data_IF_787431791899
#
_entry.id   IF_787431791899
#
_cell.length_a   1.000
_cell.length_b   1.000
_cell.length_c   1.000
_cell.angle_alpha   90.00
_cell.angle_beta   90.00
_cell.angle_gamma   90.00
#
_symmetry.space_group_name_H-M   'P 1'
#
loop_
_entity.id
_entity.type
_entity.pdbx_description
1 polymer ?
#
# COMPACT_ATOMS: atom_id res chain seq x y z
N UNK A 1 -32.28 -25.04 -2.67
CA UNK A 1 -30.73 -25.76 -3.02
C UNK A 1 -29.68 -24.60 -2.05
N UNK A 2 -29.41 -25.17 -1.38
CA UNK A 2 -28.17 -24.14 -0.28
C UNK A 2 -27.47 -23.70 -1.15
N UNK A 3 -27.08 -22.76 -1.10
CA UNK A 3 -25.58 -22.25 -1.35
C UNK A 3 -24.73 -22.18 -0.43
N UNK A 4 -24.08 -23.52 -0.70
CA UNK A 4 -22.54 -23.48 0.47
C UNK A 4 -22.16 -22.52 0.02
N UNK A 5 -21.11 -21.64 1.69
CA UNK A 5 -20.93 -20.63 1.44
C UNK A 5 -19.15 -21.34 1.03
N UNK A 6 -18.22 -20.29 -0.50
CA UNK A 6 -17.61 -20.92 -0.68
C UNK A 6 -16.66 -21.05 0.92
N UNK A 7 -15.67 -22.28 0.78
CA UNK A 7 -14.72 -22.61 1.88
C UNK A 7 -13.85 -21.49 2.21
N UNK A 8 -12.83 -21.89 3.08
CA UNK A 8 -11.93 -21.00 3.19
C UNK A 8 -11.24 -20.97 2.21
N UNK A 9 -11.03 -19.76 1.41
CA UNK A 9 -9.83 -19.72 0.26
C UNK A 9 -8.60 -20.65 0.53
N UNK A 10 -8.71 -21.98 0.24
CA UNK A 10 -7.09 -22.96 0.43
C UNK A 10 -6.63 -21.85 -0.01
N UNK A 11 -5.64 -20.84 0.74
CA UNK A 11 -4.35 -20.15 0.03
C UNK A 11 -3.46 -21.50 -0.96
N UNK A 12 -3.64 -20.93 -2.20
CA UNK A 12 -3.05 -22.00 -3.53
C UNK A 12 -2.11 -22.42 -2.76
N UNK A 13 -2.13 -23.67 -2.43
CA UNK A 13 -0.72 -24.54 -1.29
C UNK A 13 -0.07 -24.71 -2.93
N UNK A 14 0.18 -24.69 -3.56
CA UNK A 14 0.95 -25.31 -5.16
C UNK A 14 2.20 -24.43 -5.05
N UNK A 15 2.81 -24.08 -4.06
CA UNK A 15 3.95 -23.27 -4.11
C UNK A 15 4.63 -24.09 -2.76
N UNK A 16 4.27 -24.55 -2.29
CA UNK A 16 4.84 -24.98 -0.63
C UNK A 16 5.73 -26.22 -0.30
N UNK A 17 6.35 -26.88 -0.93
CA UNK A 17 7.43 -28.09 -1.20
C UNK A 17 8.21 -27.68 -0.03
N UNK A 18 8.17 -26.88 1.06
CA UNK A 18 9.11 -26.68 1.81
C UNK A 18 10.82 -25.29 1.44
N UNK A 19 9.77 -24.85 0.54
CA UNK A 19 10.77 -24.07 -0.17
C UNK A 19 10.25 -22.34 0.59
N UNK A 20 9.59 -22.42 1.12
CA UNK A 20 8.74 -20.91 1.70
C UNK A 20 9.89 -19.93 2.17
N UNK A 21 10.86 -20.63 3.12
CA UNK A 21 12.08 -19.83 3.53
C UNK A 21 12.82 -18.96 2.83
N UNK A 22 13.47 -20.24 1.79
CA UNK A 22 14.12 -19.97 0.93
C UNK A 22 13.69 -18.95 -0.25
N UNK A 23 12.90 -19.10 -0.69
CA UNK A 23 11.68 -18.03 -1.34
C UNK A 23 11.58 -16.59 -0.77
N UNK A 24 11.22 -16.68 0.04
CA UNK A 24 10.97 -15.31 0.85
C UNK A 24 12.67 -14.30 1.19
N UNK A 25 13.37 -15.34 1.59
CA UNK A 25 15.00 -15.00 1.62
C UNK A 25 15.47 -14.41 0.15
N UNK A 26 15.51 -15.14 -0.68
CA UNK A 26 15.31 -14.95 -1.77
C UNK A 26 14.63 -13.35 -2.79
N UNK A 27 13.40 -12.99 -2.46
CA UNK A 27 12.31 -12.35 -2.78
C UNK A 27 13.29 -11.24 -2.18
N UNK A 28 13.71 -11.27 -0.95
CA UNK A 28 13.75 -10.04 -0.07
C UNK A 28 15.15 -9.20 -0.60
N UNK A 29 15.94 -10.18 -1.02
CA UNK A 29 17.69 -10.05 -1.32
C UNK A 29 17.24 -9.40 -2.56
N UNK A 30 16.72 -9.49 -3.67
CA UNK A 30 16.19 -9.41 -4.84
C UNK A 30 15.71 -7.98 -5.06
N UNK A 31 14.38 -7.34 -4.22
CA UNK A 31 14.07 -6.64 -3.82
C UNK A 31 14.98 -5.49 -3.64
N UNK A 32 15.33 -6.00 -1.98
CA UNK A 32 16.61 -4.59 -1.18
C UNK A 32 17.86 -4.41 -2.23
N UNK A 33 18.24 -5.35 -2.99
CA UNK A 33 19.27 -5.23 -4.15
C UNK A 33 18.52 -3.81 -5.50
N UNK A 34 17.37 -4.58 -5.90
CA UNK A 34 16.56 -4.04 -6.77
C UNK A 34 16.87 -1.64 -6.32
N UNK A 35 16.13 -2.16 -4.75
CA UNK A 35 15.76 -0.59 -4.30
C UNK A 35 16.92 0.64 -4.23
N UNK A 36 18.28 -0.68 -3.09
CA UNK A 36 19.78 -0.16 -2.89
C UNK A 36 19.93 0.65 -4.21
N UNK A 37 19.93 -0.60 -5.28
CA UNK A 37 20.77 0.59 -6.68
C UNK A 37 20.27 1.78 -7.48
N UNK A 38 18.60 1.65 -7.52
CA UNK A 38 18.08 2.66 -7.25
C UNK A 38 18.03 3.93 -6.29
N UNK A 39 18.55 3.20 -5.36
CA UNK A 39 18.97 4.68 -4.05
C UNK A 39 20.79 5.23 -4.47
N UNK A 40 21.37 4.24 -4.68
CA UNK A 40 22.91 4.32 -5.15
C UNK A 40 22.58 5.33 -6.66
N UNK A 41 22.01 4.78 -7.21
CA UNK A 41 22.23 5.08 -8.55
C UNK A 41 21.48 7.06 -8.42
N UNK A 42 20.24 6.83 -8.13
CA UNK A 42 19.81 8.31 -7.66
C UNK A 42 20.91 9.18 -7.02
N UNK A 43 21.47 9.04 -6.16
CA UNK A 43 22.68 9.89 -5.29
C UNK A 43 23.55 10.08 -6.14
N UNK A 44 24.13 8.96 -6.78
CA UNK A 44 25.29 9.27 -7.95
C UNK A 44 24.66 10.41 -9.12
N UNK A 45 23.63 9.91 -10.02
CA UNK A 45 23.38 11.05 -10.59
C UNK A 45 23.00 12.08 -10.22
N UNK A 46 22.49 12.48 -8.87
CA UNK A 46 22.34 13.61 -7.78
C UNK A 46 23.25 14.55 -7.96
N UNK A 47 24.50 14.22 -7.96
CA UNK A 47 25.91 14.85 -7.76
C UNK A 47 25.99 15.43 -6.43
N UNK A 48 24.83 15.52 -5.75
CA UNK A 48 24.50 15.85 -4.53
C UNK A 48 23.87 15.60 -3.22
N UNK A 49 24.22 14.27 -3.41
CA UNK A 49 23.25 13.35 -2.82
C UNK A 49 22.12 13.41 -2.50
N UNK A 50 21.41 13.18 -1.17
CA UNK A 50 20.00 13.41 -0.93
C UNK A 50 19.74 14.70 -0.37
N UNK A 51 20.50 15.65 -1.29
CA UNK A 51 20.06 17.20 -1.73
C UNK A 51 18.59 17.64 -2.10
N UNK A 52 17.53 18.19 -1.93
CA UNK A 52 16.57 18.16 -2.11
C UNK A 52 15.51 16.93 -2.00
N UNK A 53 15.75 16.00 -1.80
CA UNK A 53 14.73 14.95 -1.19
C UNK A 53 13.80 15.39 -0.53
N UNK A 54 14.09 16.20 1.17
CA UNK A 54 13.26 16.80 1.73
C UNK A 54 12.57 17.66 0.84
N UNK A 55 12.56 18.44 0.00
CA UNK A 55 11.19 19.46 -0.60
C UNK A 55 10.28 18.39 -1.76
N UNK A 56 11.17 17.24 -1.95
CA UNK A 56 10.07 16.50 -2.70
C UNK A 56 9.14 15.28 -2.00
N UNK A 57 9.56 14.99 -0.67
CA UNK A 57 8.84 14.79 0.33
C UNK A 57 7.76 15.83 1.02
N UNK A 58 7.88 16.89 0.63
CA UNK A 58 7.16 18.17 1.18
C UNK A 58 5.61 18.46 0.08
N UNK A 59 5.66 17.36 -1.26
CA UNK A 59 4.94 17.55 -1.99
C UNK A 59 3.48 17.07 -1.47
N UNK A 60 2.72 17.16 -2.07
CA UNK A 60 0.74 16.25 -1.02
C UNK A 60 0.46 15.11 -2.18
N UNK A 61 1.07 15.13 -3.15
CA UNK A 61 0.85 13.95 -4.22
C UNK A 61 0.18 14.35 -5.37
N UNK A 62 -0.60 14.92 -5.08
CA UNK A 62 -2.21 14.98 -6.09
C UNK A 62 -1.51 16.38 -7.06
N UNK A 63 -1.62 15.92 -8.40
CA UNK A 63 -1.12 15.88 -9.51
C UNK A 63 0.59 16.10 -9.84
N UNK A 64 1.25 15.90 -8.65
CA UNK A 64 2.82 15.87 -8.91
C UNK A 64 3.42 14.94 -9.32
N UNK A 65 4.31 15.55 -10.90
CA UNK A 65 4.92 14.81 -11.55
C UNK A 65 6.25 15.23 -11.30
N UNK A 66 6.91 14.18 -10.20
CA UNK A 66 8.53 14.58 -9.94
C UNK A 66 9.68 14.72 -10.22
N UNK A 67 9.08 13.34 -11.62
CA UNK A 67 10.31 13.50 -12.70
C UNK A 67 10.84 14.89 -13.54
N UNK A 68 9.68 15.68 -13.81
CA UNK A 68 9.72 17.19 -14.42
C UNK A 68 10.01 18.08 -13.36
N UNK A 69 9.49 17.62 -12.25
CA UNK A 69 9.61 19.07 -11.46
C UNK A 69 11.22 18.72 -10.58
N UNK A 70 11.77 17.26 -10.22
CA UNK A 70 12.89 17.41 -9.28
C UNK A 70 13.64 16.59 -10.49
N UNK A 71 13.36 15.98 -10.90
CA UNK A 71 14.46 15.28 -12.30
C UNK A 71 14.58 13.61 -11.55
N UNK A 72 14.83 12.58 -12.56
CA UNK A 72 14.63 11.51 -12.63
C UNK A 72 16.09 11.17 -11.61
N UNK A 73 17.24 11.49 -11.47
CA UNK A 73 17.56 11.52 -10.19
C UNK A 73 17.25 11.53 -8.62
N UNK A 74 16.39 12.32 -8.57
CA UNK A 74 15.33 12.05 -7.31
C UNK A 74 14.36 11.48 -7.19
N UNK A 75 13.70 11.25 -8.28
CA UNK A 75 12.98 9.98 -8.55
C UNK A 75 13.38 8.58 -8.40
N UNK A 76 14.36 8.44 -8.80
CA UNK A 76 15.55 7.04 -8.22
C UNK A 76 15.88 6.92 -6.96
N UNK A 77 16.24 8.24 -6.16
CA UNK A 77 16.14 8.54 -4.96
C UNK A 77 14.90 8.22 -4.18
N UNK A 78 13.60 8.67 -4.24
CA UNK A 78 12.50 8.37 -3.93
C UNK A 78 12.16 6.71 -3.78
N UNK A 79 12.20 6.00 -5.62
CA UNK A 79 12.11 4.48 -5.95
C UNK A 79 12.87 3.75 -4.21
N UNK A 80 14.05 4.37 -4.36
CA UNK A 80 14.73 3.39 -3.12
C UNK A 80 13.96 3.34 -2.20
N UNK A 81 13.85 4.81 -1.29
CA UNK A 81 13.61 4.35 -0.04
C UNK A 81 12.03 4.38 -0.03
N UNK A 82 11.07 5.03 -0.49
CA UNK A 82 10.04 4.26 -0.84
C UNK A 82 10.01 2.89 -0.93
N UNK A 83 10.76 2.26 -1.93
CA UNK A 83 10.29 1.07 -2.14
C UNK A 83 10.74 0.19 -1.13
N UNK A 84 12.20 0.09 -0.24
CA UNK A 84 12.02 0.01 1.05
C UNK A 84 11.10 0.10 1.67
N UNK A 85 10.77 0.57 2.06
CA UNK A 85 9.40 0.98 2.97
C UNK A 85 8.23 0.18 2.55
N UNK A 86 7.84 0.01 1.60
CA UNK A 86 7.04 -0.92 1.13
C UNK A 86 7.17 -2.50 1.54
N UNK A 87 8.56 -2.81 1.27
CA UNK A 87 9.46 -4.45 1.52
C UNK A 87 9.03 -4.12 2.69
N UNK A 88 9.53 -3.37 3.38
CA UNK A 88 9.37 -3.36 5.05
C UNK A 88 7.94 -3.60 5.67
N UNK A 89 7.09 -2.80 5.42
CA UNK A 89 5.76 -3.02 5.33
C UNK A 89 5.11 -4.34 5.24
N UNK A 90 5.82 -4.91 3.74
CA UNK A 90 5.11 -6.37 3.51
C UNK A 90 5.66 -7.46 4.40
N UNK A 91 7.26 -7.22 5.06
CA UNK A 91 7.90 -8.08 6.01
C UNK A 91 6.57 -7.80 7.41
N UNK A 92 6.36 -6.80 7.63
CA UNK A 92 6.10 -6.69 8.96
C UNK A 92 4.60 -7.43 9.05
N UNK A 93 3.71 -7.06 8.01
CA UNK A 93 2.84 -8.27 7.70
C UNK A 93 2.50 -9.40 7.57
N UNK A 94 3.99 -9.89 7.15
CA UNK A 94 4.03 -11.28 7.54
C UNK A 94 4.50 -11.67 8.96
N UNK A 95 5.33 -11.14 9.77
CA UNK A 95 5.44 -11.51 10.64
C UNK A 95 4.20 -11.76 11.60
N UNK A 96 3.54 -10.81 11.72
CA UNK A 96 1.90 -10.21 12.32
C UNK A 96 1.33 -11.29 12.26
N UNK A 97 1.74 -12.00 10.93
CA UNK A 97 0.70 -13.06 10.34
C UNK A 97 0.86 -14.04 9.51
N UNK A 98 1.39 -15.51 10.88
CA UNK A 98 2.46 -16.91 10.12
C UNK A 98 1.51 -17.24 8.91
N UNK A 99 1.99 -17.65 8.13
CA UNK A 99 1.73 -19.01 7.03
C UNK A 99 2.04 -17.88 5.68
N UNK A 100 2.71 -16.95 5.22
CA UNK A 100 2.80 -16.52 4.23
C UNK A 100 3.74 -16.81 4.07
N UNK A 101 3.80 -16.61 2.16
CA UNK A 101 4.87 -16.55 1.39
C UNK A 101 4.88 -15.17 0.19
N UNK A 102 6.07 -15.11 -0.20
CA UNK A 102 5.70 -14.07 -1.02
C UNK A 102 5.65 -15.10 -2.40
N UNK A 103 4.64 -15.11 -2.83
CA UNK A 103 3.73 -15.03 -3.56
C UNK A 103 4.12 -14.41 -5.45
N UNK A 104 3.82 -14.71 -6.08
CA UNK A 104 3.66 -13.90 -7.82
C UNK A 104 2.62 -12.76 -7.40
N UNK A 105 1.70 -12.89 -6.64
CA UNK A 105 0.49 -11.71 -6.46
C UNK A 105 1.45 -10.76 -5.64
N UNK A 106 1.96 -11.04 -4.69
CA UNK A 106 3.05 -10.12 -3.42
C UNK A 106 3.57 -9.56 -4.52
N UNK A 107 4.37 -10.02 -4.96
CA UNK A 107 5.28 -9.50 -6.09
C UNK A 107 5.36 -8.68 -6.70
N UNK A 108 3.89 -8.86 -7.14
CA UNK A 108 3.08 -7.93 -8.30
C UNK A 108 2.90 -6.56 -7.70
N UNK A 109 2.11 -6.90 -6.40
CA UNK A 109 1.81 -6.14 -5.16
C UNK A 109 2.52 -4.72 -4.99
N UNK A 110 4.23 -5.41 -4.52
CA UNK A 110 5.50 -4.97 -4.10
C UNK A 110 5.16 -3.50 -5.29
N UNK A 111 5.32 -3.87 -6.69
CA UNK A 111 5.92 -3.26 -7.85
C UNK A 111 4.75 -1.97 -8.19
N UNK A 112 3.27 -2.71 -7.98
CA UNK A 112 2.13 -2.20 -8.07
C UNK A 112 1.99 -0.68 -6.89
N UNK A 113 2.83 -1.25 -5.65
CA UNK A 113 2.98 0.18 -4.89
C UNK A 113 3.82 0.97 -5.28
N UNK A 114 4.73 0.83 -5.66
CA UNK A 114 6.46 1.59 -5.98
C UNK A 114 5.88 1.90 -7.25
N UNK A 115 5.12 1.77 -8.48
CA UNK A 115 4.80 2.17 -9.49
C UNK A 115 4.80 3.64 -9.50
N UNK A 116 4.35 4.34 -8.52
CA UNK A 116 4.01 6.19 -8.66
C UNK A 116 5.06 6.70 -7.81
N UNK A 117 6.40 6.34 -7.77
CA UNK A 117 7.68 6.85 -7.09
C UNK A 117 7.90 8.24 -7.72
N UNK A 118 7.61 8.18 -9.43
CA UNK A 118 7.84 9.42 -9.84
C UNK A 118 6.64 10.66 -10.22
N UNK A 119 5.32 10.25 -9.47
CA UNK A 119 4.21 10.97 -10.12
C UNK A 119 2.84 11.14 -8.77
N UNK A 120 3.88 11.25 -7.66
CA UNK A 120 3.25 11.48 -6.23
C UNK A 120 3.28 11.44 -4.73
N UNK A 121 4.02 9.80 -4.99
CA UNK A 121 4.28 9.02 -3.85
C UNK A 121 5.12 9.04 -3.40
N UNK A 122 5.59 9.16 -2.23
CA UNK A 122 6.91 8.94 -1.09
C UNK A 122 6.05 8.39 0.11
N UNK A 123 7.48 8.13 0.84
CA UNK A 123 7.38 7.73 1.98
C UNK A 123 6.11 8.02 3.01
N UNK A 124 7.10 9.93 3.16
CA UNK A 124 5.75 10.89 4.14
C UNK A 124 4.34 10.80 4.03
N UNK A 125 4.03 10.43 2.60
CA UNK A 125 2.34 10.46 2.38
C UNK A 125 1.93 9.22 2.21
N UNK A 126 2.65 8.07 2.16
CA UNK A 126 1.86 6.57 2.22
C UNK A 126 1.95 5.88 4.19
N UNK A 127 3.18 5.96 4.16
CA UNK A 127 2.75 5.45 5.43
C UNK A 127 2.07 5.49 6.36
N UNK A 128 1.16 6.58 6.42
CA UNK A 128 -0.32 6.65 7.06
C UNK A 128 -1.26 6.08 6.16
N UNK A 129 -1.44 5.59 5.40
CA UNK A 129 -2.54 4.58 4.60
C UNK A 129 -1.87 3.38 5.49
N UNK A 130 -0.42 2.84 4.89
CA UNK A 130 -0.48 1.45 5.62
C UNK A 130 -1.02 1.07 6.85
N UNK A 131 -0.59 2.31 7.90
CA UNK A 131 -1.31 2.26 9.51
C UNK A 131 -2.34 2.05 9.29
N UNK A 132 -3.23 2.74 8.54
CA UNK A 132 -4.48 2.67 8.46
C UNK A 132 -4.90 1.33 8.43
N UNK A 133 -4.51 0.44 7.47
CA UNK A 133 -4.68 -0.96 7.53
C UNK A 133 -4.31 -1.92 8.65
N UNK A 134 -3.38 -1.81 8.92
CA UNK A 134 -2.85 -2.41 10.41
C UNK A 134 -4.03 -1.90 11.34
N UNK A 135 -4.47 -0.58 12.00
CA UNK A 135 -5.39 -0.25 12.95
C UNK A 135 -6.25 -1.17 12.37
N UNK A 136 -6.55 -1.10 11.27
CA UNK A 136 -8.24 -1.28 10.86
C UNK A 136 -8.42 -3.40 11.11
N UNK A 137 -7.14 -4.07 11.12
CA UNK A 137 -7.08 -5.33 11.13
C UNK A 137 -6.69 -6.15 12.92
N UNK A 138 -6.25 -4.64 13.69
CA UNK A 138 -6.06 -4.73 14.77
C UNK A 138 -7.40 -4.64 15.90
N UNK A 139 -8.25 -3.70 15.37
CA UNK A 139 -9.29 -3.20 15.48
C UNK A 139 -10.55 -4.28 15.65
N UNK A 140 -10.42 -5.23 14.33
CA UNK A 140 -11.46 -6.35 13.98
C UNK A 140 -10.74 -7.49 14.64
N UNK A 141 -9.75 -7.55 15.00
CA UNK A 141 -8.82 -8.70 15.94
C UNK A 141 -9.67 -9.23 17.27
N UNK A 142 -9.17 -7.36 17.79
CA UNK A 142 -10.05 -7.10 18.87
C UNK A 142 -11.16 -7.64 18.90
N UNK A 143 -12.00 -6.91 18.35
CA UNK A 143 -13.49 -7.23 18.42
C UNK A 143 -13.92 -8.50 18.24
N UNK A 144 -13.86 -9.23 17.28
CA UNK A 144 -13.66 -10.56 16.95
C UNK A 144 -13.47 -11.34 18.17
N UNK A 145 -11.84 -11.51 18.90
CA UNK A 145 -11.72 -11.77 20.11
C UNK A 145 -12.75 -11.65 21.41
N UNK A 146 -13.08 -10.31 21.02
CA UNK A 146 -13.88 -10.34 22.20
C UNK A 146 -15.42 -11.03 22.33
N UNK A 147 -15.78 -11.08 21.09
CA UNK A 147 -17.04 -11.76 20.84
C UNK A 147 -16.99 -13.67 20.87
N UNK A 148 -15.82 -14.37 20.95
CA UNK A 148 -15.29 -15.35 20.92
C UNK A 148 -15.35 -16.00 19.55
N UNK A 149 -15.08 -15.01 18.55
CA UNK A 149 -15.08 -15.33 16.95
C UNK A 149 -13.41 -15.77 16.26
N UNK A 150 -13.39 -15.92 15.38
CA UNK A 150 -12.01 -15.80 14.60
C UNK A 150 -12.87 -14.90 13.75
N UNK A 151 -11.34 -14.10 13.47
CA UNK A 151 -11.29 -13.11 12.25
C UNK A 151 -11.23 -13.61 10.95
N UNK A 152 -12.06 -13.41 9.86
CA UNK A 152 -11.91 -14.17 8.61
C UNK A 152 -11.38 -13.76 7.75
N UNK A 153 -9.86 -13.07 7.82
CA UNK A 153 -9.34 -12.71 7.18
C UNK A 153 -8.03 -11.71 7.86
N UNK A 154 -6.90 -11.82 6.94
CA UNK A 154 -5.61 -11.46 7.55
C UNK A 154 -5.63 -10.32 6.75
N UNK A 155 -4.13 -9.31 7.44
CA UNK A 155 -3.13 -8.78 6.81
C UNK A 155 -2.62 -9.01 5.32
N UNK A 156 -2.52 -10.59 5.39
CA UNK A 156 -1.49 -11.06 4.68
C UNK A 156 -2.56 -12.06 3.39
N UNK A 157 -3.95 -11.77 3.56
CA UNK A 157 -4.77 -12.91 2.64
C UNK A 157 -4.80 -11.60 1.19
N UNK A 158 -4.63 -12.28 0.45
CA UNK A 158 -4.11 -11.66 -1.06
C UNK A 158 -4.91 -10.37 -1.32
N UNK A 159 -6.05 -10.40 -0.72
CA UNK A 159 -7.21 -9.34 -1.41
C UNK A 159 -6.66 -7.96 0.35
N UNK A 160 -6.60 -8.06 0.86
CA UNK A 160 -5.40 -7.11 1.84
C UNK A 160 -3.97 -6.46 1.04
N UNK A 161 -3.74 -7.67 0.84
CA UNK A 161 -2.32 -7.05 0.45
C UNK A 161 -2.36 -5.85 -1.29
N UNK A 162 -3.10 -6.50 -1.88
CA UNK A 162 -3.71 -5.95 -3.45
C UNK A 162 -4.68 -4.61 -2.85
N UNK A 163 -5.44 -4.69 -1.83
CA UNK A 163 -5.65 -3.37 -1.43
C UNK A 163 -5.07 -2.35 -0.84
N UNK A 164 -4.32 -2.67 -0.22
CA UNK A 164 -3.11 -1.71 0.56
C UNK A 164 -2.06 -1.25 -0.69
N UNK A 165 -1.62 -2.20 -1.59
CA UNK A 165 -0.77 -2.07 -2.48
C UNK A 165 -1.62 -0.62 -3.45
N UNK A 166 -2.65 -0.54 -3.94
CA UNK A 166 -3.41 0.30 -4.56
C UNK A 166 -3.82 1.65 -3.63
N UNK A 167 -4.03 1.37 -2.43
CA UNK A 167 -4.64 2.59 -1.83
C UNK A 167 -3.35 3.34 -1.46
N UNK A 168 -2.43 2.62 -2.08
CA UNK A 168 -1.26 3.98 -1.93
C UNK A 168 -1.73 4.87 -2.50
N UNK A 169 -2.40 5.21 -3.85
CA UNK A 169 -2.62 5.81 -4.27
C UNK A 169 -3.53 7.08 -4.04
N UNK A 170 -4.28 6.54 -2.49
CA UNK A 170 -5.13 7.63 -1.68
C UNK A 170 -3.62 8.23 -0.50
N UNK A 171 -2.49 8.66 -1.04
CA UNK A 171 -1.48 9.36 -0.85
C UNK A 171 -1.82 11.23 -1.00
N UNK A 172 -2.64 11.62 -1.91
CA UNK A 172 -2.72 12.87 -1.53
C UNK A 172 -3.56 13.27 -0.45
N UNK A 173 -4.69 12.89 0.07
CA UNK A 173 -5.61 12.90 0.93
C UNK A 173 -4.53 12.87 2.17
N UNK A 174 -3.44 11.91 2.75
CA UNK A 174 -2.60 12.10 3.29
C UNK A 174 -1.37 13.29 3.47
N UNK A 175 -1.26 13.66 2.28
CA UNK A 175 -0.23 14.77 1.88
C UNK A 175 -1.01 16.38 1.91
N UNK A 176 -2.01 16.35 1.94
CA UNK A 176 -3.00 17.05 1.87
C UNK A 176 -3.51 17.59 3.00
N UNK A 177 -4.25 16.45 3.65
CA UNK A 177 -5.14 16.90 5.35
C UNK A 177 -4.30 16.41 6.22
N UNK A 178 -3.37 15.96 6.19
CA UNK A 178 -2.21 15.17 6.94
C UNK A 178 -2.97 13.94 7.12
N UNK A 179 -1.22 13.21 7.74
CA UNK A 179 -1.44 11.75 7.90
C UNK A 179 -2.77 11.12 9.13
N UNK A 180 -3.22 12.04 10.02
CA UNK A 180 -4.22 11.30 10.40
C UNK A 180 -5.47 11.36 9.60
N UNK A 181 -5.65 11.61 8.30
CA UNK A 181 -6.71 11.52 7.11
C UNK A 181 -6.16 10.74 6.14
N UNK A 182 -4.96 10.04 6.05
CA UNK A 182 -4.01 9.10 5.84
C UNK A 182 -4.79 7.79 6.73
N UNK A 183 -4.54 7.78 7.78
CA UNK A 183 -5.18 6.40 8.65
C UNK A 183 -6.42 6.58 8.31
N UNK A 184 -7.49 7.12 8.18
CA UNK A 184 -8.48 6.69 8.04
C UNK A 184 -8.43 6.50 6.71
N UNK A 185 -7.92 7.22 5.54
CA UNK A 185 -8.46 6.66 4.41
C UNK A 185 -7.75 5.14 4.09
N UNK A 186 -7.34 4.33 5.04
CA UNK A 186 -6.41 3.39 4.91
C UNK A 186 -7.63 2.43 5.54
N UNK A 187 -7.69 2.95 6.97
CA UNK A 187 -9.36 1.72 7.45
C UNK A 187 -10.29 2.16 6.44
N UNK A 188 -10.65 3.27 6.01
CA UNK A 188 -12.18 2.67 5.10
C UNK A 188 -11.66 2.33 3.60
N UNK A 189 -10.60 2.51 3.16
CA UNK A 189 -10.31 1.61 2.39
C UNK A 189 -10.01 0.04 2.23
N UNK A 190 -9.31 -0.24 3.38
CA UNK A 190 -9.30 -1.58 3.81
C UNK A 190 -10.45 -2.25 4.37
N UNK A 191 -11.97 -1.51 4.39
CA UNK A 191 -13.15 -2.02 4.98
C UNK A 191 -13.72 -2.31 3.81
N UNK A 192 -13.82 -0.89 2.80
CA UNK A 192 -14.47 -1.60 1.61
C UNK A 192 -13.80 -2.63 0.84
N UNK A 193 -12.32 -2.96 0.78
CA UNK A 193 -11.75 -4.01 0.34
C UNK A 193 -12.08 -5.58 0.77
N UNK A 194 -12.45 -5.36 2.11
CA UNK A 194 -13.01 -6.60 2.66
C UNK A 194 -14.30 -6.59 2.19
N UNK A 195 -15.02 -6.37 2.28
CA UNK A 195 -16.70 -5.99 1.92
C UNK A 195 -16.86 -6.44 0.63
N UNK A 196 -15.71 -5.76 -0.73
CA UNK A 196 -16.10 -6.06 -1.81
C UNK A 196 -15.51 -7.16 -2.81
N UNK A 197 -14.62 -7.95 -2.25
CA UNK A 197 -14.26 -8.64 -2.48
C UNK A 197 -14.80 -9.58 -3.65
N UNK A 198 -15.84 -10.47 -2.72
CA UNK A 198 -16.78 -11.28 -3.61
C UNK A 198 -17.60 -10.65 -4.95
N UNK A 199 -18.02 -9.33 -5.08
CA UNK A 199 -18.45 -9.08 -6.11
C UNK A 199 -17.71 -9.04 -7.38
N UNK A 200 -16.38 -8.98 -7.26
CA UNK A 200 -15.46 -9.11 -8.56
C UNK A 200 -15.01 -10.39 -8.83
N UNK A 201 -16.13 -11.56 -8.34
CA UNK A 201 -15.18 -12.53 -8.80
C UNK A 201 -14.29 -13.49 -8.25
N UNK A 202 -13.50 -12.65 -6.94
CA UNK A 202 -12.31 -13.02 -6.60
C UNK A 202 -10.99 -12.24 -7.11
N UNK A 203 -11.07 -11.54 -8.07
CA UNK A 203 -10.46 -10.64 -8.80
C UNK A 203 -9.77 -9.39 -7.54
N UNK A 204 -8.44 -10.07 -7.70
CA UNK A 204 -8.39 -9.04 -6.19
C UNK A 204 -7.95 -7.78 -6.71
N UNK A 205 -6.77 -8.06 -7.73
CA UNK A 205 -6.32 -6.56 -8.55
C UNK A 205 -7.61 -5.69 -8.95
N UNK A 206 -8.38 -5.73 -9.19
CA UNK A 206 -9.81 -5.35 -9.86
C UNK A 206 -10.31 -4.71 -8.34
N UNK A 207 -10.35 -4.73 -7.48
CA UNK A 207 -10.95 -5.27 -6.10
C UNK A 207 -10.36 -3.74 -5.80
N UNK A 208 -8.80 -3.80 -5.54
CA UNK A 208 -7.64 -2.81 -4.73
C UNK A 208 -8.22 -1.41 -5.95
N UNK A 209 -8.28 -1.29 -7.12
CA UNK A 209 -8.01 0.03 -7.11
C UNK A 209 -9.75 0.31 -7.66
N UNK A 210 -10.69 -0.20 -7.43
CA UNK A 210 -12.04 0.28 -6.77
C UNK A 210 -12.32 0.67 -5.44
N UNK A 211 -11.27 -0.25 -4.58
CA UNK A 211 -11.86 0.68 -3.16
C UNK A 211 -11.30 1.45 -3.25
N UNK A 212 -9.72 2.02 -3.73
CA UNK A 212 -9.31 3.00 -3.09
C UNK A 212 -9.93 4.05 -4.21
N UNK A 213 -10.39 4.01 -5.48
CA UNK A 213 -11.00 4.88 -5.88
C UNK A 213 -12.78 5.27 -5.10
N UNK A 214 -13.07 4.29 -4.49
CA UNK A 214 -14.50 4.46 -3.84
C UNK A 214 -14.28 5.50 -2.54
N UNK A 215 -13.01 4.93 -2.31
CA UNK A 215 -12.36 5.89 -0.79
C UNK A 215 -12.12 7.04 -1.42
N UNK A 216 -11.46 7.59 -2.03
CA UNK A 216 -11.06 8.92 -2.77
C UNK A 216 -12.22 9.51 -2.77
N UNK A 217 -12.98 9.23 -3.42
CA UNK A 217 -14.83 9.56 -3.64
C UNK A 217 -15.67 9.89 -3.25
N UNK A 218 -15.20 9.34 -1.49
CA UNK A 218 -16.27 9.79 -0.64
C UNK A 218 -15.80 10.64 0.56
N UNK A 219 -13.85 10.03 0.55
CA UNK A 219 -13.43 11.12 1.62
C UNK A 219 -12.55 12.64 0.82
N UNK A 220 -12.38 12.47 -0.26
CA UNK A 220 -12.21 13.69 -0.84
C UNK A 220 -13.48 14.70 -0.61
N UNK A 221 -14.56 14.19 -1.22
CA UNK A 221 -16.18 15.04 -1.09
C UNK A 221 -16.04 15.88 0.59
N UNK A 222 -16.49 14.56 1.54
CA UNK A 222 -16.04 14.88 2.30
C UNK A 222 -15.38 15.92 3.28
N UNK A 223 -13.89 15.83 3.19
CA UNK A 223 -12.43 16.66 3.30
C UNK A 223 -12.70 17.87 2.86
N UNK A 224 -13.34 18.46 1.52
CA UNK A 224 -13.42 19.42 0.86
C UNK A 224 -14.91 20.40 1.48
N UNK A 225 -15.59 19.60 1.56
CA UNK A 225 -16.51 20.41 2.13
C UNK A 225 -16.19 21.19 3.79
N UNK A 226 -15.17 20.08 4.93
CA UNK A 226 -14.93 20.40 5.88
C UNK A 226 -13.64 21.38 5.89
N UNK A 227 -12.98 21.19 4.85
CA UNK A 227 -11.77 22.12 4.82
C UNK A 227 -11.71 22.82 3.49
N UNK A 228 -12.59 23.83 3.39
CA UNK A 228 -12.58 24.20 1.98
C UNK A 228 -11.55 25.24 1.59
N UNK A 229 -10.83 25.85 2.91
CA UNK A 229 -9.38 25.94 2.13
C UNK A 229 -8.97 25.48 1.64
N UNK A 230 -8.56 24.45 1.91
CA UNK A 230 -7.46 23.15 1.24
C UNK A 230 -8.24 22.95 -0.18
N UNK A 231 -9.15 23.32 -0.83
CA UNK A 231 -9.39 22.90 -2.41
C UNK A 231 -8.50 23.11 -3.12
N UNK A 232 -8.28 22.13 -4.00
CA UNK A 232 -7.32 22.82 -5.39
C UNK A 232 -7.92 24.14 -6.22
N UNK A 233 -7.38 24.97 -6.64
CA UNK A 233 -7.76 25.84 -7.03
C UNK A 233 -7.59 25.03 -8.39
N UNK A 234 -8.31 25.50 -9.21
CA UNK A 234 -8.70 25.68 -10.61
C UNK A 234 -8.73 24.11 -11.28
N UNK A 235 -9.62 22.73 -10.92
CA UNK A 235 -10.43 22.02 -12.00
C UNK A 235 -12.07 22.68 -12.62
#
# INVERSE_FOLDING_TARGET
MGIESPGPIEANNGFYDGTGETTWLLANGVFIALFLAALIAGVLLNGKGLKNYQNLMKETGHFSNFADKYGMPLCLINMGIYGLMVLAYMNLVMLLTPGIAFTGPTVGAIFAAVTFFAVGQHPKNTWSIFLGYVVLFLFMALLCTLQGRELAWTLSAQGYINGVAFATGLAPIAGRYGWRWGVAAGIVSGAICTSTSAIHGGFMLFNGGFTAGITALIMVSVLEHHFPHMKVKGI
#
